data_IF_571004997005
#
_entry.id   IF_571004997005
#
_cell.length_a   1.000
_cell.length_b   1.000
_cell.length_c   1.000
_cell.angle_alpha   90.00
_cell.angle_beta   90.00
_cell.angle_gamma   90.00
#
_symmetry.space_group_name_H-M   'P 1'
#
loop_
_entity.id
_entity.type
_entity.pdbx_description
1 polymer ?
#
# COMPACT_ATOMS: atom_id res chain seq x y z
N UNK A 1 -15.77 14.38 2.49
CA UNK A 1 -15.75 14.56 3.87
C UNK A 1 -14.16 13.21 4.36
N UNK A 2 -14.18 11.91 3.94
CA UNK A 2 -13.32 10.69 4.13
C UNK A 2 -12.17 11.17 2.91
N UNK A 3 -11.86 11.62 2.18
CA UNK A 3 -11.01 11.89 1.25
C UNK A 3 -10.22 13.62 1.52
N UNK A 4 -10.91 14.29 2.41
CA UNK A 4 -10.21 15.36 2.93
C UNK A 4 -9.74 14.61 4.39
N UNK A 5 -10.15 14.54 5.18
CA UNK A 5 -9.62 13.52 6.23
C UNK A 5 -8.34 12.93 5.94
N UNK A 6 -8.29 12.07 5.16
CA UNK A 6 -7.14 10.93 4.76
C UNK A 6 -6.28 12.25 4.28
N UNK A 7 -6.39 13.01 3.26
CA UNK A 7 -4.97 14.04 2.74
C UNK A 7 -4.78 14.72 3.99
N UNK A 8 -5.31 15.09 4.91
CA UNK A 8 -4.60 15.91 5.72
C UNK A 8 -4.06 14.65 6.74
N UNK A 9 -4.29 13.39 7.11
CA UNK A 9 -3.49 12.52 7.81
C UNK A 9 -2.56 12.09 7.03
N UNK A 10 -2.19 11.92 5.89
CA UNK A 10 -0.79 11.88 5.06
C UNK A 10 -0.04 13.03 4.62
N UNK A 11 -0.29 14.61 4.98
CA UNK A 11 0.59 15.42 4.73
C UNK A 11 1.83 15.43 6.15
N UNK A 12 2.71 15.01 5.79
CA UNK A 12 4.23 15.00 6.50
C UNK A 12 4.10 16.12 8.23
N UNK A 13 3.90 15.91 9.10
CA UNK A 13 3.90 16.93 9.91
C UNK A 13 5.86 17.34 10.33
N UNK A 14 5.66 18.51 9.77
CA UNK A 14 7.18 18.93 10.09
C UNK A 14 7.37 20.41 11.47
N UNK A 15 6.22 19.52 12.61
CA UNK A 15 6.38 20.37 13.67
C UNK A 15 7.89 19.95 14.21
N UNK A 16 8.69 20.65 14.32
CA UNK A 16 10.67 20.60 14.51
C UNK A 16 10.35 19.76 15.99
N UNK A 17 10.96 18.69 16.10
CA UNK A 17 10.85 18.16 17.53
C UNK A 17 11.97 18.83 18.48
N UNK A 18 11.87 19.76 19.38
CA UNK A 18 12.45 20.24 20.29
C UNK A 18 13.71 19.51 20.59
N UNK A 19 14.26 18.89 20.13
CA UNK A 19 15.28 17.64 20.60
C UNK A 19 16.43 17.64 19.65
N UNK A 20 15.84 17.44 18.33
CA UNK A 20 16.78 17.46 17.64
C UNK A 20 17.12 18.64 16.44
N UNK A 21 18.22 19.02 15.99
CA UNK A 21 18.84 20.15 15.12
C UNK A 21 19.40 19.00 13.80
N UNK A 22 18.75 18.02 13.41
CA UNK A 22 18.68 17.16 12.19
C UNK A 22 17.46 17.67 11.45
N UNK A 23 17.74 18.00 10.26
CA UNK A 23 16.85 18.07 8.97
C UNK A 23 16.02 16.95 8.86
N UNK A 24 15.17 16.48 9.91
CA UNK A 24 13.98 15.35 9.73
C UNK A 24 13.46 15.48 8.64
N UNK A 25 14.10 14.06 7.46
CA UNK A 25 13.02 13.72 6.52
C UNK A 25 11.44 12.71 7.04
N UNK A 26 10.18 13.19 6.99
CA UNK A 26 9.09 11.97 7.51
C UNK A 26 8.65 11.50 6.04
N UNK A 27 8.56 10.10 6.06
CA UNK A 27 8.22 9.40 5.15
C UNK A 27 7.05 8.35 5.47
N UNK A 28 5.56 9.18 4.98
CA UNK A 28 4.37 8.98 5.71
C UNK A 28 4.17 7.49 4.70
N UNK A 29 3.74 6.36 5.53
CA UNK A 29 3.19 5.01 5.04
C UNK A 29 1.47 5.11 5.18
N UNK A 30 1.01 4.84 3.90
CA UNK A 30 -0.37 4.65 3.84
C UNK A 30 -0.32 2.98 4.41
N UNK A 31 -1.08 2.36 4.69
CA UNK A 31 -1.52 0.99 5.13
C UNK A 31 -3.01 0.80 4.69
N UNK A 32 -3.70 0.20 3.43
CA UNK A 32 -5.09 0.00 3.36
C UNK A 32 -4.97 -1.27 3.50
N UNK A 33 -5.62 -1.80 4.46
CA UNK A 33 -6.12 -2.94 4.60
C UNK A 33 -7.76 -3.42 4.69
N UNK A 34 -8.74 -2.74 3.48
CA UNK A 34 -9.87 -2.09 3.31
C UNK A 34 -10.62 -3.28 2.49
N UNK A 35 -11.76 -3.77 3.12
CA UNK A 35 -12.88 -4.42 2.20
C UNK A 35 -13.69 -4.16 0.78
N UNK A 36 -13.52 -2.88 0.66
CA UNK A 36 -14.48 -2.37 -0.30
C UNK A 36 -13.95 -1.45 -1.24
N UNK A 37 -13.77 -1.22 -2.58
CA UNK A 37 -12.98 -0.82 -3.84
C UNK A 37 -13.40 0.72 -3.55
N UNK A 38 -14.21 1.38 -3.12
CA UNK A 38 -14.40 2.65 -2.65
C UNK A 38 -13.78 3.53 -1.94
N UNK A 39 -13.48 2.59 -0.99
CA UNK A 39 -12.25 3.20 0.14
C UNK A 39 -10.66 3.04 -0.65
N UNK A 40 -10.68 2.12 -1.15
CA UNK A 40 -9.38 1.71 -2.38
C UNK A 40 -9.33 3.18 -3.65
N UNK A 41 -10.27 2.99 -3.73
CA UNK A 41 -10.38 4.73 -4.77
C UNK A 41 -10.24 5.84 -4.20
N UNK A 42 -10.69 6.00 -2.82
CA UNK A 42 -9.94 7.26 -2.47
C UNK A 42 -8.69 6.91 -2.26
N UNK A 43 -8.02 6.21 -1.20
CA UNK A 43 -6.66 5.62 -0.87
C UNK A 43 -5.71 6.08 -2.29
N UNK A 44 -6.26 5.74 -3.79
CA UNK A 44 -5.36 5.49 -4.77
C UNK A 44 -5.45 6.92 -5.34
N UNK A 45 -6.91 8.09 -5.39
CA UNK A 45 -6.47 9.37 -5.70
C UNK A 45 -5.69 10.11 -4.57
N UNK A 46 -5.77 9.89 -3.55
CA UNK A 46 -5.06 10.41 -2.31
C UNK A 46 -3.64 10.46 -2.23
N UNK A 47 -2.89 9.07 -2.96
CA UNK A 47 -1.88 8.81 -3.13
C UNK A 47 -1.48 9.62 -4.64
N UNK A 48 -1.63 9.83 -5.70
CA UNK A 48 -1.23 10.64 -6.69
C UNK A 48 -1.74 12.30 -6.41
N UNK A 49 -2.62 12.53 -5.51
CA UNK A 49 -2.61 14.07 -4.92
C UNK A 49 -1.76 14.26 -4.11
N UNK A 50 -1.09 13.56 -3.75
CA UNK A 50 0.22 13.70 -2.52
C UNK A 50 1.39 13.01 -3.73
N UNK A 51 2.28 14.42 -2.77
CA UNK A 51 4.07 14.39 -3.49
C UNK A 51 4.80 12.94 -2.84
N UNK A 52 4.93 12.97 -1.95
CA UNK A 52 5.55 11.83 -1.25
C UNK A 52 4.67 11.20 -0.06
N UNK A 53 4.36 9.64 -1.28
CA UNK A 53 4.06 8.91 0.32
C UNK A 53 3.84 7.46 -0.82
N UNK A 54 3.91 6.56 0.78
CA UNK A 54 3.94 4.86 0.11
C UNK A 54 2.89 4.46 0.54
N UNK A 55 2.45 3.65 -0.19
CA UNK A 55 0.86 3.26 -0.29
C UNK A 55 0.79 1.71 -0.42
N UNK A 56 0.52 1.00 0.75
CA UNK A 56 0.68 -0.10 0.62
C UNK A 56 -1.19 -0.76 0.59
N UNK A 57 -1.57 -1.24 -0.50
CA UNK A 57 -2.96 -1.71 -0.13
C UNK A 57 -2.81 -3.85 -0.11
N UNK A 58 -3.75 -4.14 0.79
CA UNK A 58 -4.07 -5.32 0.73
C UNK A 58 -5.20 -6.06 0.74
N UNK A 59 -5.76 -6.85 -0.49
CA UNK A 59 -6.51 -7.02 -0.88
C UNK A 59 -7.22 -8.71 -0.46
N UNK A 60 -8.03 -9.00 -0.13
CA UNK A 60 -8.50 -11.00 -0.41
C UNK A 60 -9.47 -11.00 -0.32
N UNK A 61 -9.75 -11.83 -1.05
CA UNK A 61 -11.35 -12.60 -0.82
C UNK A 61 -11.04 -13.91 0.34
N UNK A 62 -11.76 -15.03 0.08
CA UNK A 62 -11.65 -16.48 1.08
C UNK A 62 -10.80 -17.02 1.04
N UNK A 63 -9.88 -16.98 0.34
CA UNK A 63 -8.58 -17.88 -0.17
C UNK A 63 -7.28 -17.42 -0.33
N UNK A 64 -7.57 -16.55 -1.38
CA UNK A 64 -6.83 -15.94 -2.43
C UNK A 64 -6.86 -14.09 -1.94
N UNK A 65 -5.57 -13.60 -2.32
CA UNK A 65 -5.45 -12.22 -2.10
C UNK A 65 -4.04 -11.79 -2.99
N UNK A 66 -4.01 -10.14 -2.72
CA UNK A 66 -3.01 -9.64 -3.38
C UNK A 66 -2.47 -8.42 -2.54
N UNK A 67 -1.08 -8.02 -2.09
CA UNK A 67 -0.47 -6.79 -1.42
C UNK A 67 -0.08 -5.85 -2.40
N UNK A 68 0.47 -5.05 -2.69
CA UNK A 68 0.58 -4.27 -3.77
C UNK A 68 1.36 -2.42 -3.19
N UNK A 69 2.27 -2.81 -3.13
CA UNK A 69 2.80 -1.20 -2.89
C UNK A 69 3.21 -0.43 -3.50
N UNK A 70 2.59 0.95 -3.68
CA UNK A 70 2.53 2.06 -4.15
C UNK A 70 3.80 2.61 -3.89
N UNK A 71 4.54 3.65 -4.55
CA UNK A 71 5.45 4.30 -4.01
C UNK A 71 5.37 5.91 -4.84
N UNK A 72 5.47 6.80 -4.35
CA UNK A 72 5.73 8.00 -5.44
C UNK A 72 6.05 9.30 -4.09
N UNK A 73 7.57 9.85 -5.06
CA UNK A 73 8.56 10.55 -4.34
C UNK A 73 8.52 11.68 -5.36
N UNK A 74 8.88 13.14 -4.99
CA UNK A 74 8.97 14.34 -5.26
C UNK A 74 7.73 14.52 -6.28
N UNK A 75 6.74 13.81 -5.99
CA UNK A 75 5.87 13.94 -7.51
C UNK A 75 5.83 12.93 -8.41
N UNK A 76 7.35 11.85 -8.19
CA UNK A 76 7.16 10.77 -9.11
C UNK A 76 6.51 9.56 -8.85
N UNK A 77 6.44 8.74 -9.47
CA UNK A 77 5.76 7.77 -9.07
C UNK A 77 6.51 6.39 -9.49
N UNK A 78 7.25 5.86 -9.25
CA UNK A 78 8.30 4.39 -8.82
C UNK A 78 7.51 3.57 -9.38
N UNK A 79 6.54 2.63 -8.24
CA UNK A 79 5.96 1.87 -7.81
C UNK A 79 4.25 2.27 -7.93
N UNK A 80 3.75 1.72 -9.16
CA UNK A 80 1.88 1.99 -9.22
C UNK A 80 1.17 1.00 -7.88
N UNK A 81 0.45 1.94 -7.74
CA UNK A 81 -0.15 1.23 -6.30
C UNK A 81 -1.67 1.02 -7.23
N UNK A 82 -1.97 0.04 -6.32
CA UNK A 82 -2.86 -1.28 -6.31
C UNK A 82 -4.03 -0.72 -8.03
N UNK A 83 -4.75 0.47 -7.38
CA UNK A 83 -5.51 0.50 -8.48
C UNK A 83 -5.08 0.73 -10.20
N UNK A 84 -3.90 1.04 -10.12
CA UNK A 84 -3.10 1.00 -11.26
C UNK A 84 -2.93 -0.22 -12.41
N UNK A 85 -2.43 -1.68 -10.87
CA UNK A 85 -2.71 -2.56 -11.52
C UNK A 85 -3.88 -3.62 -11.91
N UNK A 86 -4.50 -2.92 -11.13
CA UNK A 86 -6.30 -3.60 -11.26
C UNK A 86 -7.36 -2.44 -11.06
N UNK A 87 -6.99 -1.91 -12.83
CA UNK A 87 -8.32 -0.29 -12.91
C UNK A 87 -9.58 -0.76 -12.91
N UNK A 88 -10.22 -2.14 -12.46
CA UNK A 88 -11.61 -2.23 -12.43
C UNK A 88 -11.47 -1.92 -11.00
N UNK A 89 -10.84 -1.70 -9.57
CA UNK A 89 -11.15 -1.33 -8.61
C UNK A 89 -11.55 -0.18 -8.45
N UNK A 90 -11.65 0.70 -9.77
CA UNK A 90 -11.60 2.01 -9.56
C UNK A 90 -13.10 2.47 -10.38
N UNK A 91 -13.57 1.88 -10.32
CA UNK A 91 -14.78 1.43 -11.42
C UNK A 91 -15.90 0.65 -10.90
N UNK A 92 -15.63 -0.03 -9.33
CA UNK A 92 -16.45 -1.00 -8.79
C UNK A 92 -17.28 0.68 -8.28
N UNK A 93 -18.55 -0.07 -8.31
CA UNK A 93 -19.61 0.77 -7.33
C UNK A 93 -20.19 0.51 -5.75
N UNK A 94 -19.19 -0.04 -5.17
CA UNK A 94 -19.25 -0.66 -4.07
C UNK A 94 -19.87 0.46 -2.99
N UNK A 95 -20.89 0.20 -2.17
CA UNK A 95 -21.12 1.01 -1.22
C UNK A 95 -20.05 1.13 0.26
N UNK A 96 -19.93 2.45 0.73
CA UNK A 96 -18.86 2.78 1.87
C UNK A 96 -19.66 2.22 2.79
N UNK A 97 -18.70 1.15 4.09
CA UNK A 97 -19.32 0.50 5.01
C UNK A 97 -19.99 1.44 6.18
N UNK A 98 -19.83 2.53 5.95
CA UNK A 98 -21.33 3.58 6.53
C UNK A 98 -22.71 3.30 5.56
N UNK A 99 -22.45 3.09 4.10
CA UNK A 99 -23.66 3.16 3.94
C UNK A 99 -24.41 1.88 3.67
N UNK A 100 -23.28 0.71 4.38
CA UNK A 100 -24.79 -0.18 4.28
C UNK A 100 -24.96 -0.69 5.65
N UNK A 101 -26.52 -0.75 5.21
CA UNK A 101 -27.31 -1.59 6.15
C UNK A 101 -27.02 -3.12 6.91
N UNK A 102 -27.41 -3.14 8.55
CA UNK A 102 -26.98 -3.79 8.94
C UNK A 102 -26.99 -5.68 8.77
N UNK A 103 -28.04 -5.81 7.63
CA UNK A 103 -28.50 -7.28 6.72
C UNK A 103 -27.24 -7.54 5.63
N UNK A 104 -27.04 -6.05 4.98
CA UNK A 104 -25.91 -5.92 4.30
C UNK A 104 -24.30 -6.09 4.58
N UNK A 105 -24.30 -5.94 5.85
CA UNK A 105 -23.25 -6.02 6.80
C UNK A 105 -22.26 -7.57 6.67
N UNK A 106 -23.86 -8.49 7.03
CA UNK A 106 -23.82 -9.85 7.61
C UNK A 106 -23.57 -10.64 6.20
N UNK A 107 -23.30 -10.13 5.07
CA UNK A 107 -23.39 -10.96 3.86
C UNK A 107 -21.83 -10.35 3.59
N UNK A 108 -20.78 -9.97 3.80
CA UNK A 108 -19.40 -9.48 3.90
C UNK A 108 -18.74 -11.05 3.15
N UNK A 109 -18.03 -11.02 1.77
CA UNK A 109 -17.69 -12.23 1.50
C UNK A 109 -16.69 -12.78 2.36
N UNK A 110 -16.92 -14.16 2.96
CA UNK A 110 -16.23 -14.96 3.70
C UNK A 110 -14.98 -14.45 4.10
N UNK A 111 -14.05 -14.40 4.67
CA UNK A 111 -12.49 -14.32 4.43
C UNK A 111 -11.92 -15.42 5.36
N UNK A 112 -10.86 -16.10 4.59
CA UNK A 112 -10.25 -17.10 5.70
C UNK A 112 -9.25 -16.29 6.71
N UNK A 113 -9.22 -17.02 7.98
CA UNK A 113 -8.31 -16.59 8.90
C UNK A 113 -6.68 -16.63 8.28
N UNK A 114 -6.50 -18.14 7.17
CA UNK A 114 -5.56 -17.83 6.82
C UNK A 114 -4.88 -17.23 5.64
N UNK A 115 -5.94 -16.48 5.01
CA UNK A 115 -5.84 -15.84 3.85
C UNK A 115 -5.48 -14.45 4.13
N UNK A 116 -6.16 -13.59 5.53
CA UNK A 116 -5.76 -12.50 6.30
C UNK A 116 -4.30 -12.75 7.14
N UNK A 117 -3.71 -13.63 7.26
CA UNK A 117 -2.42 -13.84 7.74
C UNK A 117 -1.19 -14.08 6.90
N UNK A 118 -1.48 -14.63 5.45
CA UNK A 118 -0.62 -14.35 4.45
C UNK A 118 -0.80 -13.06 4.31
N UNK A 119 -1.83 -12.39 4.15
CA UNK A 119 -1.46 -11.00 3.45
C UNK A 119 -1.35 -10.00 4.46
N UNK A 120 -1.36 -10.14 5.56
CA UNK A 120 -0.59 -9.45 6.72
C UNK A 120 1.07 -9.89 6.88
N UNK A 121 1.41 -11.34 7.10
CA UNK A 121 2.60 -11.35 6.38
C UNK A 121 3.49 -11.01 5.55
N UNK A 122 3.04 -10.58 4.38
CA UNK A 122 3.45 -9.84 3.42
C UNK A 122 3.19 -8.29 3.12
N UNK A 123 2.45 -7.72 3.87
CA UNK A 123 2.55 -6.47 4.00
C UNK A 123 3.43 -6.13 5.49
N UNK A 124 3.87 -7.07 6.30
CA UNK A 124 4.76 -7.29 7.32
C UNK A 124 5.94 -6.88 6.45
N UNK A 125 5.97 -7.72 5.38
CA UNK A 125 7.28 -8.05 4.60
C UNK A 125 7.68 -6.62 3.95
N UNK A 126 6.92 -5.78 3.47
CA UNK A 126 7.18 -4.50 2.99
C UNK A 126 7.18 -4.05 3.94
N UNK A 127 6.50 -3.25 4.75
CA UNK A 127 7.03 -2.17 6.27
C UNK A 127 8.95 -2.68 6.48
N UNK A 128 8.88 -4.19 6.64
CA UNK A 128 10.35 -4.54 7.16
C UNK A 128 11.41 -4.12 6.11
N UNK A 129 11.63 -4.48 4.95
CA UNK A 129 12.42 -3.80 3.89
C UNK A 129 12.35 -2.28 3.83
N UNK A 130 10.96 -1.42 3.77
CA UNK A 130 10.74 -0.43 4.08
C UNK A 130 11.16 0.50 5.02
N UNK A 131 11.70 -0.13 6.39
CA UNK A 131 11.80 0.63 7.69
C UNK A 131 13.18 0.27 8.13
N UNK A 132 13.49 -1.01 7.99
CA UNK A 132 14.91 -1.69 8.40
C UNK A 132 15.81 -1.92 7.11
N UNK A 133 15.36 -2.64 6.33
CA UNK A 133 16.50 -2.62 5.16
C UNK A 133 16.96 -1.18 4.56
N UNK A 134 15.94 -0.42 3.95
CA UNK A 134 16.00 0.63 3.27
C UNK A 134 15.91 0.28 2.11
N UNK A 135 15.61 -1.40 1.18
CA UNK A 135 15.65 -1.76 -0.35
C UNK A 135 14.48 -2.30 -0.23
N UNK A 136 13.36 -1.85 -1.00
CA UNK A 136 12.20 -2.43 -1.28
C UNK A 136 12.98 -4.09 -2.53
N UNK A 137 12.66 -5.04 -2.77
CA UNK A 137 12.78 -6.07 -3.07
C UNK A 137 11.69 -6.43 -4.04
N UNK A 138 10.56 -6.04 -3.76
CA UNK A 138 9.37 -6.55 -4.43
C UNK A 138 7.80 -5.80 -4.15
N UNK A 139 7.40 -5.89 -5.32
CA UNK A 139 6.33 -4.75 -6.06
C UNK A 139 5.28 -4.78 -5.36
N UNK A 140 4.58 -6.15 -5.80
CA UNK A 140 3.29 -6.87 -5.66
C UNK A 140 3.66 -8.21 -5.40
N UNK A 141 2.76 -8.63 -4.38
CA UNK A 141 2.43 -10.17 -3.87
C UNK A 141 1.21 -10.41 -4.34
N UNK A 142 0.96 -11.63 -4.89
CA UNK A 142 -0.22 -12.50 -4.89
C UNK A 142 -0.07 -13.67 -4.41
N UNK A 143 -1.45 -13.93 -3.85
CA UNK A 143 -1.04 -15.77 -2.79
C UNK A 143 -2.26 -16.29 -3.21
N UNK A 144 -2.51 -18.00 -2.71
CA UNK A 144 -3.44 -18.66 -1.99
C UNK A 144 -3.24 -19.44 -0.91
N UNK A 145 -4.06 -18.92 -0.20
CA UNK A 145 -3.82 -19.49 1.15
C UNK A 145 -4.36 -21.06 1.12
N UNK A 146 -5.39 -21.63 0.05
CA UNK A 146 -6.20 -22.74 -0.08
C UNK A 146 -4.72 -23.59 -0.01
N UNK A 147 -3.81 -23.70 -1.54
CA UNK A 147 -2.67 -24.41 -1.79
C UNK A 147 -1.25 -23.93 -1.03
N UNK A 148 -1.52 -22.90 0.01
CA UNK A 148 0.12 -22.43 0.30
C UNK A 148 0.95 -21.98 -0.54
N UNK A 149 0.60 -21.11 -1.39
CA UNK A 149 1.39 -20.92 -2.80
C UNK A 149 1.29 -19.41 -2.81
N UNK A 150 2.69 -18.36 -3.17
CA UNK A 150 2.68 -17.13 -2.90
C UNK A 150 3.60 -16.73 -4.35
N UNK A 151 3.46 -15.44 -4.73
CA UNK A 151 3.82 -14.86 -5.81
C UNK A 151 4.34 -13.62 -6.18
N UNK A 152 5.72 -13.44 -5.80
CA UNK A 152 6.06 -12.09 -5.78
C UNK A 152 6.52 -11.50 -7.06
N UNK A 153 6.57 -9.96 -7.95
CA UNK A 153 7.29 -9.40 -8.73
C UNK A 153 8.24 -8.69 -7.87
N UNK A 154 9.31 -9.30 -8.28
CA UNK A 154 10.73 -8.55 -7.56
C UNK A 154 10.74 -7.32 -8.60
N UNK A 155 11.70 -6.44 -7.78
CA UNK A 155 11.94 -5.09 -8.25
C UNK A 155 13.68 -5.84 -8.71
N UNK A 156 13.61 -5.37 -10.54
CA UNK A 156 15.51 -5.42 -10.97
C UNK A 156 16.03 -4.33 -10.78
N UNK A 157 17.02 -4.80 -9.59
CA UNK A 157 18.05 -3.67 -9.06
C UNK A 157 18.74 -3.62 -10.54
N UNK A 158 18.78 -1.95 -10.28
CA UNK A 158 19.32 -1.25 -11.24
C UNK A 158 21.01 -1.40 -10.89
N UNK A 159 21.84 -2.17 -11.97
CA UNK A 159 23.17 -2.00 -11.10
C UNK A 159 23.75 -0.46 -11.72
N UNK A 160 23.96 -0.13 -10.29
CA UNK A 160 24.88 1.16 -9.88
C UNK A 160 25.76 1.35 -11.08
N UNK A 161 25.92 2.58 -11.86
CA UNK A 161 27.19 2.33 -12.49
C UNK A 161 28.83 2.43 -11.43
N UNK A 162 29.22 1.75 -11.47
CA UNK A 162 30.75 1.94 -10.39
C UNK A 162 31.46 3.18 -11.27
N UNK A 163 30.83 4.17 -10.89
CA UNK A 163 32.29 5.47 -11.30
C UNK A 163 33.16 4.41 -11.45
N UNK A 164 34.08 4.45 -12.20
CA UNK A 164 35.94 4.13 -12.59
C UNK A 164 36.30 5.09 -11.89
N UNK A 165 36.46 5.08 -10.54
CA UNK A 165 38.06 5.57 -10.29
C UNK A 165 39.05 5.61 -11.55
N UNK A 166 39.46 6.79 -11.80
CA UNK A 166 40.49 6.97 -12.87
C UNK A 166 41.47 6.88 -11.77
N UNK A 167 42.55 6.46 -11.61
CA UNK A 167 43.79 6.18 -11.25
C UNK A 167 44.82 7.37 -11.64
#
# INVERSE_FOLDING_TARGET
>A
ESEQRLKELVRPDFTKSPWSNAKETQRVILIGCVDNNKSRAICHKVFYETKDLVYIDSGNGEHTGQVVCGIRQNGRTTFKPVGTLYPDILKAEDKLPTELSCAERAVSAPQSVTANLTAATAVTSFLYDLLVTGDLTTRYVTFSAKIISTRAETVKKRKRRTEKCAA
#
